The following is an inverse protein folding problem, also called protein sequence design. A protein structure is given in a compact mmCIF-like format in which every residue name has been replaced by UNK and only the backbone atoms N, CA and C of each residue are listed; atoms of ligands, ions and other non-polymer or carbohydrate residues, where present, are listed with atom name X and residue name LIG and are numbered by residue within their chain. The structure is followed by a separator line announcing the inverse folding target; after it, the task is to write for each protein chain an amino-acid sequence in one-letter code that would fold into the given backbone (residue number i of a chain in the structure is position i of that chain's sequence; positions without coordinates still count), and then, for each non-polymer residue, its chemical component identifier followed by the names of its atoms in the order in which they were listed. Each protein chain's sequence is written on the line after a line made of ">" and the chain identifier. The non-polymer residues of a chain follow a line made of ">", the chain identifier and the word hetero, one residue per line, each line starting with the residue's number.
data_IF_845386612129
#
_entry.id   IF_845386612129
#
_cell.length_a   1.000
_cell.length_b   1.000
_cell.length_c   1.000
_cell.angle_alpha   90.00
_cell.angle_beta   90.00
_cell.angle_gamma   90.00
#
_symmetry.space_group_name_H-M   'P 1'
#
loop_
_entity.id
_entity.type
_entity.pdbx_description
1 polymer ?
#
# COMPACT_ATOMS: atom_id res chain seq x y z
N UNK A 1 16.02 10.23 21.62
CA UNK A 1 15.45 8.73 21.15
C UNK A 1 15.37 9.17 19.61
N UNK A 2 14.05 9.97 19.20
CA UNK A 2 14.17 10.25 17.91
C UNK A 2 15.35 10.99 17.27
N UNK A 3 15.91 11.83 18.19
CA UNK A 3 16.96 12.31 17.39
C UNK A 3 18.01 11.51 17.27
N UNK A 4 18.32 10.78 18.60
CA UNK A 4 19.34 9.38 18.47
C UNK A 4 19.40 8.73 16.92
N UNK A 5 17.99 8.46 16.87
CA UNK A 5 18.10 7.58 15.18
C UNK A 5 17.53 8.05 14.15
N UNK A 6 17.59 9.47 14.25
CA UNK A 6 18.12 9.92 12.92
C UNK A 6 19.64 10.40 13.04
N UNK A 7 20.53 10.67 13.90
CA UNK A 7 21.63 10.87 13.81
C UNK A 7 22.16 9.45 13.75
N UNK A 8 21.93 8.26 14.41
CA UNK A 8 22.31 7.06 13.72
C UNK A 8 22.13 6.82 12.43
N UNK A 9 21.01 7.49 11.58
CA UNK A 9 20.76 6.76 10.47
C UNK A 9 21.21 7.69 9.58
N UNK A 10 22.41 8.70 9.79
CA UNK A 10 22.72 9.66 9.00
C UNK A 10 24.48 8.96 8.84
N UNK A 11 24.99 8.42 10.36
CA UNK A 11 26.24 7.91 10.72
C UNK A 11 26.44 6.76 10.25
N UNK A 12 25.60 5.75 10.54
CA UNK A 12 25.96 4.43 9.88
C UNK A 12 26.45 4.01 8.91
N UNK A 13 27.31 3.03 8.71
CA UNK A 13 28.47 2.42 7.65
C UNK A 13 27.18 1.29 7.51
N UNK A 14 26.40 0.78 8.14
CA UNK A 14 25.09 -0.61 7.72
C UNK A 14 24.51 -0.44 6.39
N UNK A 15 24.79 -1.55 5.56
CA UNK A 15 23.75 -1.53 4.15
C UNK A 15 22.37 -0.87 4.34
N UNK A 16 22.00 -0.27 3.50
CA UNK A 16 20.91 0.53 3.39
C UNK A 16 19.50 -0.22 3.59
N UNK A 17 19.60 -1.60 2.88
CA UNK A 17 18.60 -2.82 3.54
C UNK A 17 18.42 -2.87 4.56
N UNK A 18 19.27 -2.85 5.00
CA UNK A 18 19.63 -3.25 7.17
C UNK A 18 18.66 -1.88 7.68
N UNK A 19 19.73 -0.52 7.55
CA UNK A 19 19.39 0.54 7.96
C UNK A 19 17.70 1.23 7.61
N UNK A 20 17.52 0.30 6.92
CA UNK A 20 15.75 0.60 6.60
C UNK A 20 14.51 0.21 7.17
N UNK A 21 15.25 -0.94 7.63
CA UNK A 21 14.60 -1.95 8.24
C UNK A 21 14.71 -1.89 9.58
N UNK A 22 16.08 -1.35 10.21
CA UNK A 22 15.99 -1.10 11.85
C UNK A 22 15.51 0.46 11.94
N UNK A 23 15.45 1.29 10.89
CA UNK A 23 14.89 2.57 11.32
C UNK A 23 13.41 2.71 11.39
N UNK A 24 12.84 1.63 10.50
CA UNK A 24 11.40 1.18 10.70
C UNK A 24 11.10 0.81 11.91
N UNK A 25 11.24 -0.35 12.37
CA UNK A 25 11.43 -0.84 13.70
C UNK A 25 11.39 0.40 14.93
N UNK A 26 12.74 0.76 15.02
CA UNK A 26 12.79 1.78 16.00
C UNK A 26 12.09 3.08 15.95
N UNK A 27 11.21 3.15 14.92
CA UNK A 27 10.30 4.59 14.26
C UNK A 27 8.48 3.75 15.23
N UNK A 28 8.38 2.74 15.06
CA UNK A 28 7.27 2.00 15.93
C UNK A 28 7.76 1.91 17.02
N UNK A 29 8.84 1.44 17.55
CA UNK A 29 9.10 1.56 18.40
C UNK A 29 8.92 2.91 19.72
N UNK A 30 9.31 3.72 19.47
CA UNK A 30 9.29 4.74 19.58
C UNK A 30 8.47 5.53 20.06
N UNK A 31 7.58 5.60 18.67
CA UNK A 31 6.37 5.66 18.72
C UNK A 31 5.49 7.53 18.85
N UNK A 32 6.28 8.24 18.40
CA UNK A 32 6.70 9.87 18.30
C UNK A 32 5.43 10.36 18.56
N UNK A 33 3.85 9.57 17.45
CA UNK A 33 3.03 10.86 16.94
C UNK A 33 1.76 10.28 17.55
N UNK A 34 0.93 10.71 17.90
CA UNK A 34 -0.54 10.38 18.61
C UNK A 34 -1.29 9.32 17.61
N UNK A 35 -0.77 9.43 16.30
CA UNK A 35 -1.39 8.86 15.22
C UNK A 35 -0.29 9.02 13.90
N UNK A 36 -0.39 7.87 13.10
CA UNK A 36 0.16 7.93 11.62
C UNK A 36 1.68 7.24 12.24
N UNK A 37 2.06 6.84 13.15
CA UNK A 37 3.01 6.36 13.11
C UNK A 37 3.45 5.02 12.11
N UNK A 38 2.93 4.24 11.87
CA UNK A 38 3.03 2.62 11.07
C UNK A 38 3.31 3.57 9.56
N UNK A 39 1.97 4.73 9.16
CA UNK A 39 2.39 5.56 7.90
C UNK A 39 4.03 6.04 7.53
N UNK A 40 4.63 6.77 8.72
CA UNK A 40 5.73 7.02 8.76
C UNK A 40 6.57 6.27 8.68
N UNK A 41 6.67 5.28 9.36
CA UNK A 41 7.71 4.48 9.55
C UNK A 41 7.87 3.57 8.09
N UNK A 42 7.04 3.45 7.39
CA UNK A 42 7.10 3.00 6.12
C UNK A 42 7.08 3.98 5.28
N UNK A 43 6.95 5.30 4.96
CA UNK A 43 7.63 6.11 4.24
C UNK A 43 9.20 6.25 4.43
N UNK A 44 9.57 6.25 5.46
CA UNK A 44 10.96 6.35 5.94
C UNK A 44 11.62 5.40 5.09
N UNK A 45 11.07 3.99 5.31
CA UNK A 45 11.78 2.99 5.21
C UNK A 45 11.49 3.55 3.34
N UNK A 46 10.86 3.49 2.51
CA UNK A 46 10.84 3.70 1.21
C UNK A 46 11.42 4.82 0.83
N UNK A 47 11.85 5.73 1.64
CA UNK A 47 12.95 7.22 1.37
C UNK A 47 13.96 6.53 1.29
N UNK A 48 14.58 5.76 2.52
CA UNK A 48 15.86 5.17 2.58
C UNK A 48 16.40 4.31 1.41
N UNK A 49 15.20 3.73 1.12
CA UNK A 49 15.54 2.07 0.19
C UNK A 49 15.41 2.86 -1.21
N UNK A 50 14.73 4.06 -1.51
CA UNK A 50 15.23 4.65 -3.07
C UNK A 50 16.54 5.46 -2.92
N UNK A 51 17.43 5.52 -2.09
CA UNK A 51 18.46 5.76 -2.20
C UNK A 51 19.92 4.70 -2.52
N UNK A 52 19.05 3.62 -2.32
CA UNK A 52 19.99 2.14 -2.93
C UNK A 52 20.24 1.89 -4.42
N UNK A 53 18.66 2.29 -4.59
CA UNK A 53 18.58 2.06 -6.00
C UNK A 53 16.88 2.35 -6.78
N UNK A 54 17.38 2.86 -7.73
CA UNK A 54 15.62 3.45 -8.63
C UNK A 54 14.53 2.47 -8.41
N UNK A 55 15.07 1.41 -8.61
CA UNK A 55 14.01 0.05 -8.35
C UNK A 55 12.96 0.10 -7.12
N UNK A 56 13.62 0.77 -5.98
CA UNK A 56 12.98 0.27 -4.54
C UNK A 56 12.05 2.03 -4.32
N UNK A 57 12.00 3.10 -5.87
CA UNK A 57 11.46 4.09 -5.31
C UNK A 57 9.85 3.88 -5.40
N UNK A 58 10.02 2.77 -6.30
CA UNK A 58 8.44 2.10 -6.80
C UNK A 58 7.67 1.00 -5.90
N UNK A 59 9.14 0.14 -4.62
CA UNK A 59 8.02 -0.73 -3.64
C UNK A 59 7.44 -0.14 -3.45
N UNK A 60 6.32 -0.86 -3.15
CA UNK A 60 4.68 -0.58 -2.46
C UNK A 60 5.31 -1.27 -1.21
N UNK A 61 5.73 -0.44 -0.11
CA UNK A 61 6.16 -1.20 1.19
C UNK A 61 4.70 -0.91 2.19
N UNK A 62 3.86 -0.19 1.76
CA UNK A 62 2.76 -0.27 2.31
C UNK A 62 1.77 -1.56 2.11
N UNK A 63 1.84 -1.80 1.25
CA UNK A 63 1.29 -3.32 0.70
C UNK A 63 1.85 -4.42 1.05
N UNK A 64 3.17 -4.49 1.25
CA UNK A 64 3.88 -5.37 1.84
C UNK A 64 3.29 -5.97 3.19
N UNK A 65 3.18 -4.88 3.77
CA UNK A 65 2.97 -4.93 5.42
C UNK A 65 1.55 -4.91 5.59
N UNK A 66 0.61 -4.88 4.89
CA UNK A 66 -0.48 -5.01 4.34
C UNK A 66 -1.03 -6.37 4.17
N UNK A 67 -0.70 -6.44 3.25
CA UNK A 67 -0.90 -7.93 2.65
C UNK A 67 -0.58 -9.19 4.00
N UNK A 68 0.33 -8.90 4.76
CA UNK A 68 1.07 -9.81 5.62
C UNK A 68 1.07 -8.94 6.96
N UNK A 69 -0.14 -8.56 7.42
CA UNK A 69 -0.18 -8.01 8.36
C UNK A 69 -0.65 -8.38 10.12
N UNK A 70 -0.51 -9.78 9.98
CA UNK A 70 -0.75 -10.65 11.08
C UNK A 70 0.81 -10.79 11.30
N UNK A 71 1.77 -10.85 10.05
CA UNK A 71 3.05 -11.72 10.57
C UNK A 71 4.09 -10.43 10.57
N UNK A 72 3.63 -8.80 10.16
CA UNK A 72 4.14 -8.31 10.40
C UNK A 72 4.33 -7.70 12.06
N UNK A 73 2.94 -7.91 12.34
CA UNK A 73 2.61 -7.42 14.23
C UNK A 73 3.30 -8.64 15.05
N UNK A 74 3.26 -9.63 14.75
CA UNK A 74 3.63 -11.21 15.35
C UNK A 74 6.03 -10.56 14.98
N UNK A 75 6.30 -9.67 13.95
CA UNK A 75 7.53 -10.04 13.87
C UNK A 75 8.13 -8.78 14.91
N UNK A 76 7.09 -7.12 15.27
CA UNK A 76 7.46 -6.25 15.95
C UNK A 76 7.03 -6.81 17.13
N UNK A 77 6.34 -7.63 17.83
CA UNK A 77 6.41 -8.40 19.18
C UNK A 77 7.84 -9.22 19.32
N UNK A 78 7.61 -9.92 18.13
CA UNK A 78 8.74 -10.90 19.10
C UNK A 78 10.58 -10.19 18.95
N UNK A 79 10.58 -9.38 17.92
CA UNK A 79 11.64 -8.14 18.56
C UNK A 79 11.81 -7.31 19.49
N UNK A 80 10.81 -7.51 20.18
CA UNK A 80 10.83 -6.48 21.81
C UNK A 80 10.73 -7.16 22.51
N UNK A 81 10.12 -8.21 22.86
CA UNK A 81 10.63 -9.49 23.33
C UNK A 81 11.62 -10.29 23.65
N UNK A 82 12.49 -10.25 22.45
CA UNK A 82 13.83 -10.43 22.31
C UNK A 82 14.74 -9.61 22.77
N UNK A 83 14.45 -8.17 22.31
CA UNK A 83 15.31 -6.81 22.87
C UNK A 83 16.02 -6.81 22.13
N UNK A 84 15.73 -7.05 20.09
CA UNK A 84 16.55 -7.28 19.31
C UNK A 84 15.54 -7.05 17.79
N UNK A 85 16.21 -6.18 17.00
CA UNK A 85 15.64 -6.25 15.88
C UNK A 85 15.44 -6.96 14.62
N UNK A 86 16.10 -8.14 14.78
CA UNK A 86 16.73 -9.27 13.97
C UNK A 86 15.29 -10.08 13.24
N UNK A 87 14.11 -10.35 14.21
CA UNK A 87 13.29 -11.04 13.93
C UNK A 87 12.42 -9.88 12.54
N UNK A 88 12.16 -8.49 12.92
CA UNK A 88 11.48 -7.72 12.44
C UNK A 88 12.29 -8.03 10.58
N UNK A 89 13.92 -7.60 11.13
CA UNK A 89 14.25 -7.33 10.08
C UNK A 89 14.55 -8.71 8.94
N UNK A 90 14.40 -9.55 9.15
CA UNK A 90 13.92 -10.93 8.52
C UNK A 90 13.02 -10.75 8.12
N UNK A 91 12.13 -10.17 8.40
CA UNK A 91 10.37 -10.38 7.96
C UNK A 91 10.53 -9.76 7.23
N UNK A 92 10.94 -8.30 6.94
CA UNK A 92 10.67 -7.06 5.97
C UNK A 92 11.78 -7.21 4.95
N UNK A 93 13.05 -8.17 5.04
CA UNK A 93 13.76 -8.65 3.64
C UNK A 93 13.48 -9.53 3.14
N UNK A 94 12.64 -10.74 3.47
CA UNK A 94 11.76 -11.82 2.82
C UNK A 94 10.48 -11.05 2.27
N UNK A 95 10.16 -9.93 2.42
CA UNK A 95 8.92 -9.56 1.80
C UNK A 95 9.58 -8.62 0.64
N UNK A 96 10.82 -7.89 0.72
CA UNK A 96 11.34 -6.90 -0.12
C UNK A 96 11.53 -7.94 -1.09
N UNK A 97 12.39 -9.08 -1.06
CA UNK A 97 12.30 -10.32 -2.09
C UNK A 97 11.00 -10.91 -2.81
N UNK A 98 10.34 -10.98 -1.92
CA UNK A 98 9.19 -11.86 -2.50
C UNK A 98 8.31 -11.12 -3.73
N UNK A 99 8.64 -10.10 -3.00
CA UNK A 99 8.06 -8.45 -4.19
C UNK A 99 9.01 -8.19 -5.16
N UNK A 100 10.41 -7.88 -5.12
CA UNK A 100 11.00 -8.29 -5.99
C UNK A 100 11.13 -8.94 -7.11
N UNK A 101 11.10 -10.56 -6.64
CA UNK A 101 11.03 -11.73 -7.54
C UNK A 101 9.45 -11.70 -8.07
N UNK A 102 8.30 -11.17 -7.69
CA UNK A 102 6.86 -10.98 -8.34
C UNK A 102 6.80 -10.08 -9.57
N UNK A 103 7.51 -9.05 -9.03
CA UNK A 103 7.47 -7.79 -9.85
C UNK A 103 9.40 -8.15 -11.51
N UNK A 104 9.62 -9.48 -10.97
CA UNK A 104 10.97 -9.73 -12.10
C UNK A 104 10.36 -10.33 -13.03
N UNK A 105 9.01 -10.51 -13.29
CA UNK A 105 8.69 -11.15 -14.89
C UNK A 105 7.23 -9.89 -15.75
N UNK A 106 7.30 -8.52 -14.85
CA UNK A 106 6.79 -7.52 -15.83
C UNK A 106 7.85 -6.25 -15.70
N UNK A 107 8.13 -6.25 -17.27
CA UNK A 107 8.66 -4.34 -17.21
C UNK A 107 8.06 -3.65 -16.40
N UNK A 108 8.96 -3.03 -15.77
CA UNK A 108 8.51 -1.80 -14.58
C UNK A 108 8.56 -0.39 -15.70
N UNK A 109 6.92 -0.67 -15.80
CA UNK A 109 6.42 0.35 -16.18
C UNK A 109 6.72 1.65 -15.48
N UNK A 110 7.55 2.43 -16.43
CA UNK A 110 8.00 3.84 -16.12
C UNK A 110 7.34 4.76 -15.46
N UNK A 111 6.06 4.91 -16.00
CA UNK A 111 4.96 5.67 -15.82
C UNK A 111 4.04 5.51 -14.17
N UNK A 112 4.93 5.10 -13.56
CA UNK A 112 4.59 5.00 -11.89
C UNK A 112 4.52 6.17 -10.92
N UNK A 113 4.56 7.56 -11.60
CA UNK A 113 4.60 8.56 -11.13
C UNK A 113 3.05 9.47 -10.42
N UNK A 114 1.78 8.15 -11.06
CA UNK A 114 0.38 8.89 -11.36
C UNK A 114 -0.77 7.81 -10.51
N UNK A 115 0.00 6.45 -10.18
CA UNK A 115 -1.02 5.64 -9.67
C UNK A 115 -0.49 4.78 -8.13
N UNK A 116 -0.59 5.72 -6.93
CA UNK A 116 -0.40 5.58 -5.73
C UNK A 116 -1.69 5.43 -5.35
N UNK A 117 -2.06 4.24 -5.44
CA UNK A 117 -3.79 3.59 -4.97
C UNK A 117 -4.23 2.46 -5.87
N UNK A 118 -2.98 1.99 -6.90
CA UNK A 118 -3.70 0.68 -7.65
C UNK A 118 -2.84 -0.42 -6.87
N UNK A 119 -3.77 -0.89 -6.34
CA UNK A 119 -3.37 -2.74 -6.37
C UNK A 119 -3.00 -3.02 -5.05
N UNK A 120 -4.14 -3.78 -3.68
CA UNK A 120 -3.61 -4.26 -2.90
C UNK A 120 -4.34 -5.94 -3.15
N UNK A 121 -3.13 -6.86 -3.55
CA UNK A 121 -3.54 -8.19 -3.29
C UNK A 121 -4.64 -9.33 -3.87
N UNK A 122 -5.40 -9.23 -5.29
CA UNK A 122 -6.00 -9.79 -6.07
C UNK A 122 -5.83 -8.95 -7.32
N UNK A 123 -4.81 -9.48 -8.31
CA UNK A 123 -4.96 -9.25 -9.94
C UNK A 123 -5.91 -9.90 -10.27
N UNK A 124 -7.01 -8.06 -9.99
CA UNK A 124 -8.00 -8.26 -11.00
C UNK A 124 -7.52 -7.63 -12.16
N UNK A 125 -8.22 -8.49 -12.93
CA UNK A 125 -8.15 -7.61 -14.54
C UNK A 125 -8.76 -6.71 -14.58
N UNK A 126 -8.75 -5.77 -14.51
CA UNK A 126 -9.16 -4.32 -14.53
C UNK A 126 -9.20 -3.76 -15.71
N UNK A 127 -10.04 -3.89 -16.44
CA UNK A 127 -10.17 -2.60 -17.94
C UNK A 127 -10.06 -0.81 -17.01
N UNK A 128 -9.49 0.01 -18.13
CA UNK A 128 -9.25 1.06 -18.01
C UNK A 128 -10.69 2.26 -17.26
N UNK A 129 -11.62 1.78 -18.18
CA UNK A 129 -12.82 2.11 -17.51
C UNK A 129 -13.39 1.71 -16.04
N UNK A 130 -13.33 0.28 -15.70
CA UNK A 130 -13.26 0.00 -14.35
C UNK A 130 -12.35 0.58 -13.47
N UNK A 131 -11.18 1.28 -14.14
CA UNK A 131 -10.26 2.10 -12.76
C UNK A 131 -10.92 3.07 -12.92
N UNK A 132 -11.01 3.86 -13.97
CA UNK A 132 -12.05 5.43 -13.47
C UNK A 132 -13.10 5.44 -12.63
N UNK A 133 -13.97 4.36 -12.68
CA UNK A 133 -14.86 4.11 -11.57
C UNK A 133 -14.47 4.21 -10.21
N UNK A 134 -13.30 3.52 -10.37
CA UNK A 134 -12.76 3.04 -8.92
C UNK A 134 -12.46 4.31 -8.55
N UNK A 135 -11.45 5.15 -9.08
CA UNK A 135 -11.07 6.46 -8.89
C UNK A 135 -11.85 7.30 -8.13
N UNK A 136 -13.57 7.23 -9.12
CA UNK A 136 -14.40 8.67 -8.66
C UNK A 136 -14.96 7.43 -7.47
N UNK A 137 -14.85 6.38 -7.11
CA UNK A 137 -15.53 5.91 -5.75
C UNK A 137 -14.87 6.25 -5.20
N UNK A 138 -13.38 5.91 -4.87
CA UNK A 138 -12.56 7.04 -3.70
C UNK A 138 -12.68 7.70 -3.54
N UNK A 139 -12.88 9.24 -4.42
CA UNK A 139 -13.01 10.28 -3.71
C UNK A 139 -14.63 10.49 -3.35
N UNK A 140 -15.31 10.15 -4.27
CA UNK A 140 -17.22 9.52 -3.20
C UNK A 140 -17.54 8.70 -3.42
N UNK A 141 -17.25 7.63 -2.22
CA UNK A 141 -18.50 6.12 -2.43
C UNK A 141 -20.10 6.47 -2.31
N UNK A 142 -20.64 7.30 -2.38
CA UNK A 142 -22.10 7.81 -2.66
C UNK A 142 -22.61 7.93 -4.18
N UNK A 143 -21.25 8.25 -4.43
CA UNK A 143 -21.84 8.41 -6.12
C UNK A 143 -22.62 7.87 -6.69
N UNK A 144 -24.14 8.04 -7.59
CA UNK A 144 -24.63 6.95 -7.91
C UNK A 144 -24.36 7.08 -9.52
N UNK A 145 -24.82 5.72 -9.64
CA UNK A 145 -25.09 5.26 -11.36
C UNK A 145 -24.91 6.48 -12.24
N UNK A 146 -26.24 7.32 -11.77
CA UNK A 146 -26.35 8.34 -12.99
C UNK A 146 -25.26 9.67 -12.70
N UNK A 147 -24.59 9.61 -11.57
CA UNK A 147 -23.51 10.97 -11.39
C UNK A 147 -22.49 10.27 -12.49
N UNK A 148 -22.27 8.70 -12.23
CA UNK A 148 -21.21 8.79 -12.87
C UNK A 148 -21.03 8.26 -14.45
N UNK A 149 -22.29 8.18 -14.82
CA UNK A 149 -22.29 8.77 -16.55
C UNK A 149 -22.20 9.77 -16.84
N UNK A 150 -22.25 11.21 -16.44
CA UNK A 150 -21.99 12.42 -15.83
C UNK A 150 -20.72 12.82 -15.92
N UNK A 151 -19.93 12.33 -15.16
CA UNK A 151 -18.35 12.20 -14.85
C UNK A 151 -17.56 11.60 -16.18
N UNK A 152 -17.69 10.37 -16.20
CA UNK A 152 -17.14 10.01 -17.27
C UNK A 152 -17.97 10.08 -19.04
N UNK A 153 -18.71 10.38 -19.53
CA UNK A 153 -19.31 10.68 -20.63
C UNK A 153 -19.46 9.74 -21.01
N UNK A 154 -20.21 8.43 -20.73
CA UNK A 154 -20.79 7.08 -20.75
C UNK A 154 -22.13 7.25 -20.86
N UNK A 155 -22.55 6.13 -21.69
CA UNK A 155 -24.29 5.83 -21.19
C UNK A 155 -24.53 5.11 -19.93
N UNK A 156 -26.10 5.21 -19.95
CA UNK A 156 -26.23 4.47 -18.59
C UNK A 156 -25.86 3.41 -18.69
N UNK A 157 -26.65 2.07 -19.60
CA UNK A 157 -26.11 1.18 -19.75
C UNK A 157 -24.47 0.87 -20.03
N UNK A 158 -23.52 1.39 -20.30
CA UNK A 158 -22.38 1.28 -19.99
C UNK A 158 -21.96 1.15 -18.75
N UNK A 159 -21.80 1.97 -17.53
CA UNK A 159 -22.04 2.57 -16.58
C UNK A 159 -22.58 1.08 -15.52
N UNK A 160 -23.69 0.64 -15.91
CA UNK A 160 -24.77 -0.53 -15.41
C UNK A 160 -23.39 -1.73 -15.83
N UNK A 161 -22.88 -1.50 -16.70
CA UNK A 161 -22.36 -2.86 -16.84
C UNK A 161 -20.94 -2.56 -16.22
N UNK A 162 -20.34 -1.71 -16.04
CA UNK A 162 -19.03 -1.57 -15.51
C UNK A 162 -19.14 -1.95 -13.99
N UNK A 163 -20.20 -1.56 -13.41
CA UNK A 163 -20.77 -1.95 -12.16
C UNK A 163 -20.87 -3.18 -11.92
N UNK A 164 -21.63 -3.81 -12.67
CA UNK A 164 -21.94 -5.39 -12.54
C UNK A 164 -20.85 -6.33 -12.85
N UNK A 165 -19.88 -5.55 -13.77
CA UNK A 165 -18.26 -6.55 -13.59
C UNK A 165 -17.67 -5.82 -12.66
N UNK A 166 -17.09 -4.77 -12.09
CA UNK A 166 -16.27 -5.15 -10.64
C UNK A 166 -16.99 -5.88 -9.16
N UNK A 167 -18.53 -5.73 -9.35
CA UNK A 167 -19.57 -6.62 -8.74
C UNK A 167 -19.14 -8.23 -8.84
N UNK A 168 -19.34 -8.47 -9.76
CA UNK A 168 -18.70 -9.79 -10.32
C UNK A 168 -17.09 -10.36 -9.94
N UNK A 169 -16.28 -9.34 -10.28
CA UNK A 169 -15.01 -9.62 -9.54
C UNK A 169 -14.69 -9.19 -8.33
N UNK A 170 -15.88 -9.30 -7.35
CA UNK A 170 -15.60 -8.60 -6.03
C UNK A 170 -15.03 -7.65 -5.92
N UNK A 171 -14.54 -6.57 -6.65
CA UNK A 171 -13.92 -5.56 -6.18
C UNK A 171 -15.02 -4.74 -5.76
N UNK A 172 -15.90 -4.33 -5.65
CA UNK A 172 -16.62 -3.46 -5.17
C UNK A 172 -18.35 -4.25 -4.57
N UNK A 173 -18.59 -3.57 -3.53
CA UNK A 173 -19.68 -4.52 -3.37
C UNK A 173 -20.57 -2.86 -2.32
N UNK A 174 -21.85 -2.91 -2.40
CA UNK A 174 -22.29 -1.91 -1.89
C UNK A 174 -23.02 -2.13 -0.44
N UNK A 175 -22.99 -1.64 0.56
CA UNK A 175 -23.74 -1.43 1.73
C UNK A 175 -24.64 -0.81 1.63
N UNK A 176 -26.02 -1.04 2.90
CA UNK A 176 -27.24 0.01 2.87
C UNK A 176 -28.11 0.05 1.87
N UNK A 177 -29.11 0.71 2.23
CA UNK A 177 -30.18 0.73 1.42
C UNK A 177 -30.24 1.47 0.29
N UNK A 178 -31.16 1.37 -0.90
CA UNK A 178 -30.61 1.89 -2.37
C UNK A 178 -30.94 3.66 -2.56
N UNK A 179 -31.36 4.33 -1.30
CA UNK A 179 -31.03 5.78 -1.30
C UNK A 179 -30.06 6.07 -0.52
N UNK A 180 -29.86 5.34 0.96
CA UNK A 180 -28.47 5.73 1.74
C UNK A 180 -27.10 5.16 1.65
N UNK A 181 -27.34 4.12 0.81
CA UNK A 181 -26.25 3.20 0.80
C UNK A 181 -24.87 3.92 0.03
N UNK A 182 -23.86 2.83 0.62
CA UNK A 182 -22.70 3.44 -0.26
C UNK A 182 -21.66 2.22 -0.82
N UNK A 183 -20.50 2.78 -1.55
CA UNK A 183 -19.93 1.76 -2.52
C UNK A 183 -18.50 0.66 -1.08
N UNK A 184 -18.59 0.27 -0.95
CA UNK A 184 -17.36 -0.38 -0.40
C UNK A 184 -16.49 -0.98 -1.78
N UNK A 185 -15.02 -0.63 -1.83
CA UNK A 185 -13.96 -1.06 -2.43
C UNK A 185 -13.33 -2.26 -1.95
N UNK A 186 -13.25 -3.66 -2.47
CA UNK A 186 -12.74 -4.70 -1.55
C UNK A 186 -11.29 -5.44 -2.25
N UNK A 187 -10.24 -3.97 -2.23
CA UNK A 187 -9.01 -4.31 -3.00
C UNK A 187 -7.99 -4.47 -2.00
#
# INVERSE_FOLDING_TARGET
>A
MIEDLMQWLASSDDHLLIRSCVFHYEFEFIHPFSDGNGRMGRLWQSLILGKLHPLFEHLPVENMVYSNQQAYYNAITESTHKGQCGPFIEFMLGEILTTLKTHQGNEIDTNVGRNVGRNVGRNYDLTESEHQVLELIIENNRLTIKEMTLLLSISQRQAERLFASLKSKGVLSRQGSTKNGFWIINI
#
